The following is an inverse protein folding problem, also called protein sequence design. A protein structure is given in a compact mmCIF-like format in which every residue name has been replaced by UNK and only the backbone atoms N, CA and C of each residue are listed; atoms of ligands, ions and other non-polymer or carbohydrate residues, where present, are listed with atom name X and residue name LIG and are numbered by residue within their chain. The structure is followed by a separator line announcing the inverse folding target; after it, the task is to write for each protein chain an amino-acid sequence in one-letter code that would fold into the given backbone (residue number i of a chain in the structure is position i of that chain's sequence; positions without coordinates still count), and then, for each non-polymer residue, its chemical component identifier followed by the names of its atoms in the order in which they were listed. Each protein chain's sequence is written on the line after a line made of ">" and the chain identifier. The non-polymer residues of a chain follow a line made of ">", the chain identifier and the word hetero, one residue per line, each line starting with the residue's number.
data_IF_641206169383
#
_entry.id   IF_641206169383
#
_cell.length_a   1.000
_cell.length_b   1.000
_cell.length_c   1.000
_cell.angle_alpha   90.00
_cell.angle_beta   90.00
_cell.angle_gamma   90.00
#
_symmetry.space_group_name_H-M   'P 1'
#
loop_
_entity.id
_entity.type
_entity.pdbx_description
1 polymer ?
#
# COMPACT_ATOMS: atom_id res chain seq x y z
N UNK A 1 -0.85 5.42 3.19
CA UNK A 1 -0.62 4.24 2.92
C UNK A 1 -0.11 4.26 2.04
N UNK A 2 1.61 3.85 2.58
CA UNK A 2 2.82 3.58 1.09
C UNK A 2 2.56 2.62 0.37
N UNK A 3 1.47 1.65 1.07
CA UNK A 3 1.58 0.59 0.03
C UNK A 3 0.85 0.81 -1.43
N UNK A 4 0.00 1.13 -1.42
CA UNK A 4 -1.17 1.53 -2.82
C UNK A 4 -0.32 2.70 -3.26
N UNK A 5 0.05 3.56 -2.74
CA UNK A 5 1.00 5.19 -3.16
C UNK A 5 2.28 4.60 -3.96
N UNK A 6 2.90 3.62 -3.65
CA UNK A 6 3.94 3.36 -4.66
C UNK A 6 3.99 2.70 -5.31
N UNK A 7 3.02 2.01 -5.48
CA UNK A 7 1.99 0.74 -6.23
C UNK A 7 0.85 1.48 -7.61
N UNK A 8 0.30 2.56 -6.98
CA UNK A 8 -0.36 2.97 -8.41
C UNK A 8 -0.45 4.28 -8.31
N UNK A 9 0.68 5.33 -7.57
CA UNK A 9 0.86 6.96 -7.56
C UNK A 9 0.28 6.83 -6.46
N UNK A 10 -1.10 6.96 -5.85
CA UNK A 10 -1.83 7.11 -4.65
C UNK A 10 -2.33 6.32 -3.54
N UNK A 11 -2.77 7.05 -2.61
CA UNK A 11 -2.62 6.25 -1.14
C UNK A 11 -3.82 5.61 -0.97
N UNK A 12 -4.93 6.16 -1.84
CA UNK A 12 -6.47 6.26 -1.57
C UNK A 12 -7.40 5.03 -1.43
N UNK A 13 -8.24 4.82 -1.87
CA UNK A 13 -8.96 3.93 -2.15
C UNK A 13 -9.23 3.66 -3.77
N UNK A 14 -8.89 2.84 -4.63
CA UNK A 14 -8.86 2.74 -5.78
C UNK A 14 -10.44 2.69 -6.25
N UNK A 15 -11.17 2.54 -5.61
CA UNK A 15 -13.25 2.66 -6.45
C UNK A 15 -13.89 2.56 -4.84
N UNK A 16 -15.04 2.89 -5.25
CA UNK A 16 -15.76 2.91 -4.05
C UNK A 16 -16.80 1.73 -3.73
N UNK A 17 -17.61 2.16 -2.26
CA UNK A 17 -18.35 0.88 -2.10
C UNK A 17 -19.28 0.04 -2.26
N UNK A 18 -19.33 1.07 -3.16
CA UNK A 18 -20.84 0.79 -4.13
C UNK A 18 -20.68 -0.18 -5.25
N UNK A 19 -19.29 -0.03 -6.15
CA UNK A 19 -18.83 -0.39 -6.81
C UNK A 19 -18.64 -2.10 -6.72
N UNK A 20 -18.23 -2.34 -5.56
CA UNK A 20 -18.27 -3.72 -5.23
C UNK A 20 -19.45 -4.43 -5.77
N UNK A 21 -20.40 -4.41 -6.03
CA UNK A 21 -21.65 -4.84 -7.01
C UNK A 21 -21.65 -5.01 -7.89
N UNK A 22 -20.26 -5.18 -8.76
CA UNK A 22 -20.08 -5.18 -10.08
C UNK A 22 -18.86 -5.94 -10.19
N UNK A 23 -18.74 -6.50 -8.80
CA UNK A 23 -17.26 -7.86 -8.94
C UNK A 23 -17.88 -9.21 -9.20
N UNK A 24 -17.21 -9.82 -9.71
CA UNK A 24 -17.37 -11.57 -9.90
C UNK A 24 -17.02 -12.23 -8.66
N UNK A 25 -16.11 -11.74 -7.75
CA UNK A 25 -14.90 -12.10 -6.71
C UNK A 25 -14.99 -11.36 -5.88
N UNK A 26 -15.01 -11.40 -4.35
CA UNK A 26 -14.65 -10.13 -3.55
C UNK A 26 -13.97 -10.87 -2.65
N UNK A 27 -12.53 -10.67 -2.43
CA UNK A 27 -11.59 -10.92 -1.56
C UNK A 27 -11.73 -10.27 -0.33
N UNK A 28 -12.07 -10.49 0.85
CA UNK A 28 -12.24 -9.72 2.41
C UNK A 28 -11.07 -10.39 3.25
N UNK A 29 -10.12 -9.63 3.41
CA UNK A 29 -8.68 -10.34 3.95
C UNK A 29 -8.43 -9.24 5.09
N UNK A 30 -7.86 -9.08 6.23
CA UNK A 30 -7.40 -8.50 6.88
C UNK A 30 -8.77 -7.55 7.74
N UNK A 31 -9.65 -7.60 6.93
CA UNK A 31 -11.03 -6.92 7.68
C UNK A 31 -12.33 -7.56 7.91
N UNK A 32 -12.84 -7.52 8.67
CA UNK A 32 -14.19 -8.11 8.95
C UNK A 32 -15.32 -7.15 8.70
N UNK A 33 -15.51 -6.98 7.65
CA UNK A 33 -16.25 -6.37 6.94
C UNK A 33 -17.49 -5.59 7.07
N UNK A 34 -17.96 -7.02 7.39
CA UNK A 34 -19.83 -6.96 8.20
C UNK A 34 -19.97 -6.40 9.08
N UNK A 35 -19.06 -6.12 9.73
CA UNK A 35 -18.53 -5.54 11.55
C UNK A 35 -18.51 -4.23 11.72
N UNK A 36 -17.62 -3.85 11.09
CA UNK A 36 -16.58 -2.41 10.69
C UNK A 36 -17.07 -1.52 9.35
N UNK A 37 -18.12 -2.34 8.66
CA UNK A 37 -18.30 -1.29 7.33
C UNK A 37 -19.85 -1.98 7.04
N UNK A 38 -20.87 -2.09 7.82
CA UNK A 38 -21.89 -2.92 7.95
C UNK A 38 -22.94 -2.32 6.75
N UNK A 39 -22.77 -0.87 6.78
CA UNK A 39 -23.63 -0.27 5.34
C UNK A 39 -23.11 -0.37 4.20
N UNK A 40 -21.86 -0.63 4.35
CA UNK A 40 -20.72 -0.62 2.92
C UNK A 40 -20.81 -2.32 2.20
N UNK A 41 -21.02 -3.40 3.49
CA UNK A 41 -21.22 -4.76 3.08
C UNK A 41 -22.59 -5.08 2.47
N UNK A 42 -23.84 -3.72 2.59
CA UNK A 42 -24.62 -4.37 1.50
C UNK A 42 -24.21 -4.31 -0.25
N UNK A 43 -23.32 -4.09 -0.88
CA UNK A 43 -22.77 -3.94 -1.93
C UNK A 43 -22.19 -5.42 -2.51
N UNK A 44 -21.02 -5.80 -1.19
CA UNK A 44 -20.60 -7.04 -0.91
C UNK A 44 -22.20 -8.47 -1.46
N UNK A 45 -23.13 -8.10 -0.20
CA UNK A 45 -24.41 -9.01 -0.89
C UNK A 45 -25.22 -8.67 -2.23
N UNK A 46 -25.05 -7.40 -2.64
CA UNK A 46 -25.48 -7.24 -3.85
C UNK A 46 -24.18 -8.43 -4.82
N UNK A 47 -23.34 -8.27 -5.32
CA UNK A 47 -22.54 -9.02 -5.87
C UNK A 47 -22.60 -10.43 -5.65
N UNK A 48 -23.08 -10.72 -4.39
CA UNK A 48 -23.58 -12.05 -4.51
C UNK A 48 -25.21 -12.44 -4.61
N UNK A 49 -25.46 -11.70 -5.02
CA UNK A 49 -26.98 -12.09 -4.86
C UNK A 49 -26.83 -12.16 -6.79
N UNK A 50 -26.29 -11.40 -7.04
CA UNK A 50 -25.75 -11.59 -8.90
C UNK A 50 -24.80 -12.94 -8.73
N UNK A 51 -24.40 -13.53 -7.88
CA UNK A 51 -23.70 -15.01 -8.21
C UNK A 51 -21.75 -14.81 -8.04
N UNK A 52 -21.54 -13.58 -7.58
CA UNK A 52 -20.27 -13.52 -7.14
C UNK A 52 -19.91 -14.25 -6.18
N UNK A 53 -18.32 -14.46 -5.90
CA UNK A 53 -18.07 -15.66 -5.09
C UNK A 53 -17.12 -15.21 -4.19
N UNK A 54 -18.38 -14.90 -2.47
CA UNK A 54 -17.39 -14.15 -1.40
C UNK A 54 -16.48 -14.85 -0.51
N UNK A 55 -14.99 -14.69 -0.42
CA UNK A 55 -13.91 -14.98 -0.01
C UNK A 55 -13.64 -14.09 1.45
N UNK A 56 -13.72 -15.39 2.40
CA UNK A 56 -13.18 -14.29 3.57
C UNK A 56 -11.79 -15.07 4.43
N UNK A 57 -10.65 -14.45 4.52
CA UNK A 57 -9.73 -14.81 5.06
C UNK A 57 -9.34 -14.09 6.39
N UNK A 58 -9.78 -14.45 7.33
CA UNK A 58 -9.45 -14.25 9.04
C UNK A 58 -9.55 -15.20 9.82
N UNK A 59 -7.91 -14.84 10.67
CA UNK A 59 -8.10 -16.16 12.15
C UNK A 59 -9.43 -16.69 13.05
N UNK A 60 -10.01 -15.48 12.97
CA UNK A 60 -11.41 -15.67 13.34
C UNK A 60 -12.63 -16.14 12.42
N UNK A 61 -13.44 -17.24 12.93
CA UNK A 61 -15.04 -17.12 11.81
C UNK A 61 -15.69 -15.93 13.00
N UNK A 62 -16.18 -14.80 11.98
CA UNK A 62 -16.88 -13.83 12.19
C UNK A 62 -18.52 -13.61 11.60
N UNK A 63 -18.85 -12.45 11.82
CA UNK A 63 -20.45 -12.17 10.84
C UNK A 63 -19.80 -11.83 9.81
N UNK A 64 -18.63 -11.51 9.31
CA UNK A 64 -17.99 -11.84 7.40
C UNK A 64 -18.38 -12.77 7.21
N UNK A 65 -17.59 -13.84 7.86
CA UNK A 65 -17.40 -15.29 7.65
C UNK A 65 -19.06 -16.22 7.38
N UNK A 66 -19.70 -15.61 8.51
CA UNK A 66 -21.15 -16.58 8.30
C UNK A 66 -21.74 -15.98 6.88
N UNK A 67 -20.97 -14.87 6.24
CA UNK A 67 -22.13 -14.43 4.88
C UNK A 67 -20.99 -14.86 3.89
N UNK A 68 -19.92 -15.25 4.02
CA UNK A 68 -18.78 -15.64 2.85
C UNK A 68 -19.51 -16.89 2.45
N UNK A 69 -19.21 -17.04 1.36
CA UNK A 69 -19.10 -18.77 0.40
C UNK A 69 -17.63 -19.60 1.31
N UNK A 70 -17.00 -18.77 1.33
CA UNK A 70 -15.64 -19.46 1.43
C UNK A 70 -14.90 -18.49 2.48
N UNK A 71 -15.00 -19.76 4.04
CA UNK A 71 -14.00 -18.75 4.92
C UNK A 71 -12.51 -19.45 4.74
N UNK A 72 -11.59 -18.58 5.37
CA UNK A 72 -10.40 -19.43 5.34
C UNK A 72 -9.75 -19.15 6.53
N UNK A 73 -9.34 -20.00 7.40
CA UNK A 73 -8.65 -19.15 8.85
C UNK A 73 -7.00 -19.28 8.48
N UNK A 74 -6.53 -18.80 8.75
CA UNK A 74 -5.27 -17.75 8.23
C UNK A 74 -4.79 -17.82 10.13
N UNK A 75 -3.24 -18.21 9.86
CA UNK A 75 -2.17 -17.33 11.59
C UNK A 75 -2.24 -15.85 11.11
N UNK A 76 -1.94 -15.43 12.32
CA UNK A 76 -2.46 -13.41 11.88
C UNK A 76 -0.69 -13.52 11.93
N UNK A 77 -0.44 -12.22 10.88
CA UNK A 77 0.39 -11.98 10.79
C UNK A 77 1.17 -12.42 9.17
N UNK A 78 0.40 -14.14 8.52
CA UNK A 78 0.96 -14.45 7.96
C UNK A 78 0.42 -14.29 6.43
N UNK A 79 -0.65 -13.42 5.95
CA UNK A 79 -0.89 -12.70 5.04
C UNK A 79 0.09 -12.96 3.62
N UNK A 80 1.02 -12.24 4.06
CA UNK A 80 2.47 -11.97 2.86
C UNK A 80 2.41 -13.54 1.95
N UNK A 81 2.37 -15.03 2.79
CA UNK A 81 2.39 -15.68 2.60
C UNK A 81 1.33 -16.54 1.83
N UNK A 82 0.44 -16.00 2.03
CA UNK A 82 -0.91 -16.29 1.53
C UNK A 82 -1.19 -15.55 0.11
N UNK A 83 -0.99 -14.30 0.18
CA UNK A 83 -0.74 -13.41 -1.57
C UNK A 83 0.33 -13.97 -2.11
N UNK A 84 1.73 -14.11 -1.53
CA UNK A 84 3.01 -14.76 -2.27
C UNK A 84 2.55 -15.96 -2.83
N UNK A 85 2.29 -16.78 -2.45
CA UNK A 85 1.10 -18.70 -2.97
C UNK A 85 0.47 -17.87 -3.76
N UNK A 86 -0.51 -17.21 -3.76
CA UNK A 86 -1.77 -16.76 -5.07
C UNK A 86 -0.71 -15.99 -6.00
N UNK A 87 0.68 -15.27 -6.04
CA UNK A 87 1.07 -14.49 -6.85
C UNK A 87 1.58 -15.75 -7.58
N UNK A 88 2.19 -16.51 -7.14
CA UNK A 88 3.11 -17.37 -7.83
C UNK A 88 2.21 -18.52 -8.25
N UNK A 89 1.36 -18.70 -7.99
CA UNK A 89 -0.09 -20.04 -8.94
C UNK A 89 -0.13 -18.98 -9.94
N UNK A 90 -0.37 -18.13 -9.93
CA UNK A 90 -0.86 -17.15 -11.23
C UNK A 90 0.44 -17.35 -12.20
N UNK A 91 1.89 -17.10 -11.52
CA UNK A 91 2.72 -17.18 -12.89
C UNK A 91 3.27 -18.49 -13.06
N UNK A 92 3.32 -19.57 -12.81
CA UNK A 92 3.72 -21.01 -12.83
C UNK A 92 2.81 -21.34 -13.75
N UNK A 93 1.21 -21.12 -13.54
CA UNK A 93 0.69 -21.63 -14.43
C UNK A 93 -0.04 -20.38 -15.72
N UNK A 94 0.43 -19.70 -15.69
CA UNK A 94 0.41 -19.03 -16.74
C UNK A 94 -1.46 -18.23 -16.59
N UNK A 95 -1.95 -18.16 -15.34
CA UNK A 95 -3.32 -18.12 -15.43
C UNK A 95 -3.50 -16.24 -15.49
N UNK A 96 -2.61 -15.71 -15.67
CA UNK A 96 -2.41 -14.15 -15.54
C UNK A 96 -2.85 -12.83 -16.62
N UNK A 97 -3.13 -11.81 -16.74
CA UNK A 97 -3.80 -11.30 -17.41
C UNK A 97 -2.63 -10.60 -18.43
N UNK A 98 -2.01 -11.54 -19.20
CA UNK A 98 -0.66 -11.14 -20.04
C UNK A 98 -0.71 -10.21 -20.46
N UNK A 99 -2.13 -9.33 -21.61
CA UNK A 99 -1.68 -7.82 -22.17
C UNK A 99 -1.84 -6.99 -21.29
N UNK A 100 -2.70 -7.24 -20.14
CA UNK A 100 -2.87 -5.92 -19.07
C UNK A 100 -1.34 -5.56 -18.55
N UNK A 101 -0.87 -6.99 -17.84
CA UNK A 101 0.57 -7.32 -17.24
C UNK A 101 1.98 -6.16 -18.12
N UNK A 102 1.63 -6.47 -19.71
CA UNK A 102 2.52 -6.14 -20.07
C UNK A 102 2.83 -4.86 -20.52
N UNK A 103 1.44 -4.10 -20.72
CA UNK A 103 1.53 -2.70 -21.04
C UNK A 103 0.71 -1.84 -20.16
N UNK A 104 0.55 -2.59 -19.07
CA UNK A 104 0.04 -1.20 -17.77
C UNK A 104 0.56 -1.59 -16.54
N UNK A 105 1.45 -2.34 -16.52
CA UNK A 105 2.61 -2.45 -15.58
C UNK A 105 4.09 -1.84 -15.55
N UNK A 106 4.92 -2.20 -14.65
CA UNK A 106 5.98 -2.36 -15.08
C UNK A 106 6.66 -3.69 -15.56
N UNK A 107 6.05 -4.53 -15.07
CA UNK A 107 6.39 -5.94 -15.77
C UNK A 107 7.87 -6.37 -16.57
N UNK A 108 7.32 -4.94 -17.64
CA UNK A 108 8.38 -5.11 -19.27
C UNK A 108 9.56 -4.53 -18.74
N UNK A 109 9.58 -3.49 -17.55
CA UNK A 109 10.78 -2.78 -16.96
C UNK A 109 12.18 -4.06 -17.08
N UNK A 110 13.39 -3.44 -17.50
CA UNK A 110 14.68 -4.00 -17.07
C UNK A 110 14.83 -3.68 -15.92
N UNK A 111 15.27 -3.79 -15.16
CA UNK A 111 16.18 -3.64 -13.98
C UNK A 111 17.85 -3.55 -14.08
N UNK A 112 18.13 -2.49 -13.03
CA UNK A 112 19.56 -2.29 -13.39
C UNK A 112 20.65 -3.70 -13.15
N UNK A 113 21.55 -3.94 -13.74
CA UNK A 113 22.30 -4.61 -13.72
C UNK A 113 23.23 -5.05 -12.53
N UNK A 114 23.21 -4.17 -11.40
CA UNK A 114 23.16 -4.34 -9.70
C UNK A 114 22.41 -4.82 -8.93
N UNK A 115 21.07 -5.06 -9.15
CA UNK A 115 20.16 -5.48 -8.46
C UNK A 115 20.06 -6.87 -8.07
N UNK A 116 19.98 -7.18 -6.75
CA UNK A 116 19.96 -8.45 -6.39
C UNK A 116 19.15 -8.62 -5.23
N UNK A 117 18.31 -10.16 -5.68
CA UNK A 117 17.26 -10.50 -4.76
C UNK A 117 17.75 -11.48 -3.73
N UNK A 118 17.25 -11.35 -2.61
CA UNK A 118 17.46 -12.07 -1.38
C UNK A 118 18.23 -13.43 -1.95
N UNK A 119 17.55 -14.56 -2.59
CA UNK A 119 17.80 -15.51 -2.96
C UNK A 119 19.80 -15.49 -3.70
N UNK A 120 20.06 -14.42 -4.20
CA UNK A 120 21.62 -14.05 -5.08
C UNK A 120 22.41 -14.76 -3.83
N UNK A 121 22.28 -14.01 -3.12
CA UNK A 121 23.29 -13.89 -1.69
C UNK A 121 23.01 -15.01 -0.42
N UNK A 122 21.79 -15.70 -0.88
CA UNK A 122 21.18 -16.67 0.58
C UNK A 122 20.87 -16.21 1.89
N UNK A 123 21.05 -15.05 2.02
CA UNK A 123 21.40 -14.49 3.24
C UNK A 123 20.46 -13.49 4.03
N UNK A 124 19.13 -13.80 2.88
CA UNK A 124 17.65 -13.20 3.05
C UNK A 124 17.47 -11.50 2.91
N UNK A 125 18.66 -10.78 2.34
CA UNK A 125 18.74 -9.48 1.90
C UNK A 125 18.38 -9.14 0.53
N UNK A 126 17.84 -7.59 0.21
CA UNK A 126 17.93 -7.41 -0.82
C UNK A 126 19.77 -6.99 -1.40
N UNK A 127 19.94 -6.67 -2.60
CA UNK A 127 21.00 -5.58 -2.80
C UNK A 127 20.76 -4.19 -1.88
N UNK A 128 22.30 -3.36 -1.05
CA UNK A 128 22.55 -2.58 -0.82
C UNK A 128 21.62 -2.80 0.97
N UNK A 129 21.32 -3.82 1.52
CA UNK A 129 21.55 -3.72 2.91
C UNK A 129 23.01 -3.58 3.80
N UNK A 130 22.43 -2.43 4.58
CA UNK A 130 23.45 -1.51 5.56
C UNK A 130 23.02 -2.55 7.06
N UNK A 131 23.97 -3.60 7.60
CA UNK A 131 23.73 -4.31 8.85
C UNK A 131 23.71 -3.19 9.99
N UNK A 132 24.63 -2.06 9.87
CA UNK A 132 24.88 -1.22 10.81
C UNK A 132 23.71 -0.07 11.30
N UNK A 133 23.20 0.07 9.94
CA UNK A 133 21.72 0.87 9.68
C UNK A 133 21.04 0.88 9.40
N UNK A 134 20.66 -0.93 9.69
CA UNK A 134 19.51 -1.51 9.52
C UNK A 134 18.54 -1.46 8.33
N UNK A 135 19.66 -0.78 7.12
CA UNK A 135 18.41 0.24 6.29
C UNK A 135 18.86 -0.17 4.84
N UNK A 136 18.43 -0.10 3.54
CA UNK A 136 18.61 -0.33 2.51
C UNK A 136 19.33 1.01 1.88
N UNK A 137 20.33 0.72 0.56
CA UNK A 137 20.36 1.95 0.09
C UNK A 137 20.05 1.59 -1.70
N UNK A 138 19.31 2.22 -1.74
CA UNK A 138 18.10 1.93 -3.13
C UNK A 138 18.64 1.96 -4.68
N UNK A 139 19.75 2.48 -4.61
CA UNK A 139 20.42 2.93 -5.96
C UNK A 139 20.93 1.48 -7.18
N UNK A 140 21.14 0.57 -6.59
CA UNK A 140 21.08 -0.93 -6.98
C UNK A 140 19.61 -0.94 -7.62
N UNK A 141 18.53 -0.75 -6.80
CA UNK A 141 16.71 -0.99 -7.59
C UNK A 141 16.25 -0.39 -8.43
N UNK A 142 17.13 0.16 -9.18
CA UNK A 142 16.43 1.52 -10.16
C UNK A 142 16.22 0.28 -11.69
N UNK A 143 15.45 0.97 -12.38
CA UNK A 143 15.60 0.62 -13.90
C UNK A 143 16.99 1.15 -14.68
N UNK A 144 16.83 -0.09 -15.92
CA UNK A 144 17.96 0.56 -17.03
C UNK A 144 17.91 1.80 -17.76
N UNK A 145 18.25 2.11 -18.03
CA UNK A 145 18.54 3.93 -18.91
C UNK A 145 18.61 4.92 -17.55
N UNK A 146 18.59 4.77 -16.78
CA UNK A 146 19.04 6.10 -15.91
C UNK A 146 17.73 7.41 -15.49
N UNK A 147 16.44 7.09 -16.18
CA UNK A 147 15.20 7.61 -16.09
C UNK A 147 14.14 7.00 -16.07
N UNK A 148 13.62 7.17 -14.73
CA UNK A 148 12.24 6.14 -14.46
C UNK A 148 11.24 7.07 -15.17
N UNK A 149 11.20 7.95 -16.17
CA UNK A 149 10.12 8.32 -17.26
C UNK A 149 10.01 7.35 -18.26
N UNK A 150 11.60 6.83 -18.42
CA UNK A 150 11.58 5.83 -19.85
C UNK A 150 12.06 4.71 -19.99
N UNK A 151 12.01 4.04 -18.86
CA UNK A 151 12.93 2.57 -18.75
C UNK A 151 13.22 1.84 -20.24
N UNK A 152 14.46 1.18 -20.02
CA UNK A 152 14.19 0.57 -20.95
C UNK A 152 12.86 -1.24 -20.38
N UNK A 153 12.28 -1.72 -21.72
CA UNK A 153 11.23 -2.71 -21.39
C UNK A 153 11.36 -3.74 -22.65
N UNK A 154 11.26 -4.96 -22.54
CA UNK A 154 10.81 -6.05 -23.03
C UNK A 154 9.44 -6.45 -22.91
N UNK A 155 8.96 -6.58 -23.93
CA UNK A 155 7.13 -6.55 -24.18
C UNK A 155 7.05 -7.90 -24.22
N UNK A 156 7.96 -9.23 -24.33
CA UNK A 156 7.87 -9.85 -24.61
C UNK A 156 7.63 -10.87 -22.83
N UNK A 157 8.05 -9.99 -21.69
CA UNK A 157 8.95 -10.53 -20.98
C UNK A 157 9.35 -12.03 -20.53
N UNK A 158 10.38 -11.58 -21.58
CA UNK A 158 11.20 -12.71 -21.60
C UNK A 158 12.72 -12.49 -21.01
N UNK A 159 12.89 -11.48 -21.11
CA UNK A 159 14.45 -11.06 -20.37
C UNK A 159 14.67 -10.77 -19.22
N UNK A 160 16.05 -11.94 -18.68
CA UNK A 160 16.00 -12.35 -17.22
C UNK A 160 16.43 -11.33 -16.16
N UNK A 161 16.84 -10.02 -16.68
CA UNK A 161 16.36 -8.90 -15.81
C UNK A 161 15.15 -7.71 -15.95
N UNK A 162 13.90 -8.57 -16.96
CA UNK A 162 12.85 -7.52 -16.58
C UNK A 162 11.86 -7.90 -15.52
N UNK A 163 11.20 -6.72 -15.04
CA UNK A 163 10.94 -6.89 -13.74
C UNK A 163 9.45 -8.30 -13.33
N UNK A 164 9.25 -8.72 -14.58
CA UNK A 164 8.51 -9.99 -14.25
C UNK A 164 9.34 -11.07 -13.97
N UNK A 165 10.21 -11.64 -14.79
CA UNK A 165 11.15 -12.63 -14.59
C UNK A 165 11.75 -12.69 -13.07
N UNK A 166 12.12 -11.63 -12.65
CA UNK A 166 12.56 -11.31 -11.09
C UNK A 166 11.34 -11.51 -10.18
N UNK A 167 10.08 -11.22 -10.66
CA UNK A 167 8.77 -11.73 -10.06
C UNK A 167 8.37 -12.73 -9.58
N UNK A 168 8.47 -13.71 -10.73
CA UNK A 168 8.44 -14.99 -11.04
C UNK A 168 10.12 -15.73 -9.84
N UNK A 169 10.97 -15.37 -10.26
CA UNK A 169 12.03 -15.91 -9.36
C UNK A 169 11.79 -15.88 -7.93
N UNK A 170 11.51 -14.76 -7.31
CA UNK A 170 11.29 -14.03 -6.12
C UNK A 170 9.96 -14.93 -5.12
N UNK A 171 8.92 -14.92 -5.99
CA UNK A 171 7.99 -15.97 -5.44
C UNK A 171 7.55 -17.17 -5.66
N UNK A 172 9.14 -17.68 -6.48
CA UNK A 172 8.70 -19.58 -6.84
C UNK A 172 8.80 -20.15 -5.30
N UNK A 173 9.60 -19.56 -4.10
CA UNK A 173 9.55 -19.93 -3.16
C UNK A 173 7.93 -20.28 -2.40
N UNK A 174 7.03 -19.67 -2.32
CA UNK A 174 6.10 -19.13 -1.67
C UNK A 174 5.20 -20.53 -2.01
N UNK A 175 5.30 -21.72 -2.19
CA UNK A 175 4.81 -23.09 -2.53
C UNK A 175 3.09 -23.50 -1.61
N UNK A 176 1.89 -24.46 -2.26
CA UNK A 176 0.98 -24.65 -1.59
C UNK A 176 1.48 -25.34 -0.15
N UNK A 177 2.23 -25.57 0.10
CA UNK A 177 2.77 -26.75 1.30
C UNK A 177 3.66 -25.48 2.21
N UNK A 178 4.66 -24.32 2.03
CA UNK A 178 4.51 -23.50 2.92
C UNK A 178 3.63 -22.65 2.98
N UNK A 179 2.27 -22.18 2.19
CA UNK A 179 1.24 -21.99 2.71
C UNK A 179 0.45 -22.56 3.76
N UNK A 180 0.73 -23.99 3.89
CA UNK A 180 0.21 -24.78 4.79
C UNK A 180 1.10 -24.64 5.97
N UNK A 181 2.30 -24.62 6.16
CA UNK A 181 2.98 -24.89 6.99
C UNK A 181 3.17 -23.43 7.86
N UNK A 182 3.14 -22.38 7.23
CA UNK A 182 3.34 -21.01 7.77
C UNK A 182 1.43 -20.51 8.33
N UNK A 183 0.88 -20.54 7.02
CA UNK A 183 -0.62 -19.64 7.39
C UNK A 183 -1.25 -20.59 8.32
N UNK A 184 -1.31 -22.18 8.09
CA UNK A 184 -2.12 -23.07 8.49
C UNK A 184 -3.32 -23.47 7.42
N UNK A 185 -3.55 -22.95 6.24
CA UNK A 185 -4.41 -23.45 5.16
C UNK A 185 -4.10 -24.64 4.72
N UNK A 186 -4.40 -25.60 4.34
CA UNK A 186 -4.26 -26.66 3.68
C UNK A 186 -4.28 -26.57 1.90
N UNK A 187 -4.12 -27.19 1.34
CA UNK A 187 -3.50 -27.27 0.04
C UNK A 187 -5.07 -27.07 -0.80
N UNK A 188 -6.13 -27.90 -0.45
CA UNK A 188 -6.98 -27.88 -1.15
C UNK A 188 -8.05 -26.64 -0.94
N UNK A 189 -7.95 -26.00 0.34
CA UNK A 189 -8.61 -24.70 0.60
C UNK A 189 -7.73 -23.71 -0.25
N UNK A 190 -6.49 -23.60 -0.19
CA UNK A 190 -5.43 -22.62 -1.21
C UNK A 190 -6.19 -22.10 -2.66
N UNK A 191 -6.11 -23.69 -3.47
CA UNK A 191 -6.42 -23.91 -4.59
C UNK A 191 -7.64 -23.43 -4.72
N UNK A 192 -8.84 -23.74 -3.75
CA UNK A 192 -10.05 -23.78 -4.01
C UNK A 192 -9.99 -21.68 -4.22
N UNK A 193 -9.57 -20.99 -3.12
CA UNK A 193 -9.21 -19.69 -3.40
C UNK A 193 -8.77 -18.81 -4.45
N UNK A 194 -7.43 -19.45 -4.59
CA UNK A 194 -7.18 -19.19 -6.24
C UNK A 194 -7.83 -19.37 -7.37
N UNK A 195 -8.45 -21.00 -7.53
CA UNK A 195 -9.33 -20.66 -8.75
C UNK A 195 -10.72 -20.26 -8.72
N UNK A 196 -11.30 -19.20 -7.75
CA UNK A 196 -12.20 -18.55 -7.58
C UNK A 196 -11.70 -17.17 -7.83
N UNK A 197 -10.54 -16.62 -7.73
CA UNK A 197 -9.83 -15.58 -8.48
C UNK A 197 -9.60 -15.54 -9.37
N UNK A 198 -9.14 -16.50 -10.33
CA UNK A 198 -9.07 -16.66 -11.41
C UNK A 198 -10.09 -16.78 -12.16
N UNK A 199 -10.91 -17.74 -11.85
CA UNK A 199 -12.27 -17.27 -12.56
C UNK A 199 -13.00 -16.02 -12.88
N UNK A 200 -13.10 -15.22 -11.71
CA UNK A 200 -13.49 -13.71 -11.23
C UNK A 200 -12.79 -12.87 -12.27
N UNK A 201 -11.43 -13.30 -12.59
CA UNK A 201 -10.47 -12.27 -13.65
C UNK A 201 -10.10 -12.65 -14.62
N UNK A 202 -9.58 -11.38 -15.50
CA UNK A 202 -9.33 -11.20 -16.89
C UNK A 202 -10.22 -10.17 -18.03
N UNK A 203 -10.31 -10.20 -19.04
CA UNK A 203 -10.81 -9.32 -19.81
C UNK A 203 -12.26 -8.86 -19.77
N UNK A 204 -12.99 -9.85 -18.69
CA UNK A 204 -14.55 -9.83 -19.35
C UNK A 204 -15.37 -9.20 -17.34
N UNK A 205 -14.17 -10.11 -16.44
CA UNK A 205 -13.70 -10.38 -15.40
C UNK A 205 -13.50 -9.54 -14.39
N UNK A 206 -13.99 -9.34 -13.13
CA UNK A 206 -12.90 -8.60 -12.20
C UNK A 206 -13.27 -9.35 -10.74
N UNK A 207 -12.19 -9.41 -9.88
CA UNK A 207 -12.23 -9.09 -8.46
C UNK A 207 -11.69 -8.51 -7.84
N UNK A 208 -12.56 -7.82 -6.37
CA UNK A 208 -11.92 -6.57 -6.28
C UNK A 208 -11.40 -7.75 -4.88
N UNK A 209 -10.39 -6.38 -4.11
CA UNK A 209 -10.12 -6.87 -2.79
C UNK A 209 -10.18 -5.58 -1.13
N UNK A 210 -11.13 -6.39 -0.62
CA UNK A 210 -11.06 -5.26 0.58
C UNK A 210 -10.50 -5.82 1.82
N UNK A 211 -9.80 -4.73 2.38
CA UNK A 211 -9.08 -4.78 3.64
C UNK A 211 -9.35 -3.72 4.86
N UNK A 212 -8.80 -3.65 5.79
CA UNK A 212 -8.56 -2.83 6.78
C UNK A 212 -7.34 -3.01 7.76
N UNK A 213 -7.65 -2.81 9.24
CA UNK A 213 -6.22 -2.75 9.86
C UNK A 213 -5.79 -4.00 9.88
N UNK A 214 -6.38 -4.93 9.96
CA UNK A 214 -5.53 -6.37 9.53
C UNK A 214 -4.68 -6.50 9.24
N UNK A 215 -4.27 -5.79 7.93
CA UNK A 215 -3.35 -5.96 7.17
C UNK A 215 -1.96 -5.13 7.74
N UNK A 216 -3.17 -3.52 7.72
CA UNK A 216 -1.63 -2.68 8.41
C UNK A 216 -0.92 -2.52 9.39
N UNK A 217 -1.76 -3.27 10.48
CA UNK A 217 -0.73 -2.74 11.76
C UNK A 217 0.06 -4.04 12.40
N UNK A 218 1.01 -4.17 11.34
CA UNK A 218 2.00 -5.39 10.79
C UNK A 218 3.53 -4.51 10.85
N UNK A 219 4.60 -4.71 11.47
CA UNK A 219 5.87 -4.50 10.47
C UNK A 219 6.13 -4.68 9.40
N UNK A 220 5.39 -5.24 8.77
CA UNK A 220 5.72 -5.75 7.02
C UNK A 220 4.19 -4.99 6.46
N UNK A 221 3.26 -4.67 7.10
CA UNK A 221 1.99 -4.03 6.58
C UNK A 221 1.74 -3.38 5.18
N UNK A 222 3.12 -2.61 4.73
CA UNK A 222 2.93 -2.00 3.77
C UNK A 222 3.35 -3.44 2.51
N UNK A 223 3.78 -4.14 3.21
CA UNK A 223 4.26 -5.31 2.18
C UNK A 223 3.32 -5.98 1.58
N UNK A 224 2.76 -6.34 2.85
CA UNK A 224 1.09 -7.38 2.68
C UNK A 224 -0.04 -6.36 1.56
N UNK A 225 0.45 -4.89 1.80
CA UNK A 225 -0.50 -4.38 0.51
C UNK A 225 0.01 -4.32 -0.80
N UNK A 226 1.33 -4.09 -0.78
CA UNK A 226 2.31 -4.33 -2.15
C UNK A 226 2.04 -5.51 -2.31
N UNK A 227 2.04 -6.70 -2.11
CA UNK A 227 1.44 -8.00 -2.67
C UNK A 227 0.19 -8.37 -3.15
N UNK A 228 -1.21 -7.22 -2.28
CA UNK A 228 -2.34 -7.79 -3.45
C UNK A 228 -2.30 -6.78 -3.88
N UNK A 229 -1.55 -5.54 -3.87
CA UNK A 229 -1.32 -4.62 -5.23
C UNK A 229 -0.63 -5.57 -6.86
N UNK A 230 0.18 -6.22 -6.43
CA UNK A 230 0.74 -7.17 -7.15
C UNK A 230 -0.32 -8.05 -7.81
N UNK A 231 -1.57 -9.01 -7.26
CA UNK A 231 -1.91 -9.91 -7.30
C UNK A 231 -2.70 -9.26 -8.12
N UNK A 232 -3.95 -8.14 -7.88
CA UNK A 232 -4.71 -7.34 -8.41
C UNK A 232 -3.89 -6.76 -9.93
N UNK A 233 -2.79 -6.48 -10.22
CA UNK A 233 -2.41 -6.07 -11.44
C UNK A 233 -2.15 -7.38 -12.78
N UNK A 234 -1.83 -8.12 -11.65
CA UNK A 234 -1.58 -9.71 -12.15
C UNK A 234 -2.83 -10.13 -12.88
N UNK A 235 -3.74 -10.21 -12.40
CA UNK A 235 -5.52 -9.64 -12.57
C UNK A 235 -5.99 -9.46 -13.54
N UNK A 236 -5.52 -8.05 -13.62
CA UNK A 236 -5.59 -7.38 -14.35
C UNK A 236 -7.27 -6.92 -14.05
N UNK A 237 -7.10 -6.10 -12.52
CA UNK A 237 -8.54 -6.10 -12.11
C UNK A 237 -8.43 -4.17 -11.76
N UNK A 238 -6.96 -3.77 -11.76
CA UNK A 238 -7.29 -2.03 -11.05
C UNK A 238 -7.76 -1.58 -12.49
N UNK A 239 -8.60 -0.29 -11.66
CA UNK A 239 -9.32 0.68 -12.71
C UNK A 239 -10.73 0.13 -13.07
N UNK A 240 -11.14 -1.27 -12.68
CA UNK A 240 -12.06 -1.83 -13.59
C UNK A 240 -13.40 -1.86 -12.64
N UNK A 241 -14.66 -1.86 -13.62
CA UNK A 241 -15.70 -1.65 -12.25
C UNK A 241 -16.13 -3.04 -11.79
N UNK A 242 -16.14 -3.04 -10.31
CA UNK A 242 -15.59 -4.56 -9.39
C UNK A 242 -14.78 -4.70 -9.28
N UNK A 243 -13.52 -3.97 -9.53
CA UNK A 243 -12.11 -4.39 -9.09
C UNK A 243 -11.61 -4.36 -8.19
N UNK A 244 -10.65 -3.46 -8.30
CA UNK A 244 -9.69 -2.50 -7.53
C UNK A 244 -9.50 -3.06 -5.95
N UNK A 245 -8.60 -2.37 -5.36
CA UNK A 245 -8.37 -2.58 -3.98
C UNK A 245 -9.14 -1.46 -3.19
N UNK A 246 -10.09 -1.94 -2.31
CA UNK A 246 -10.70 -1.28 -1.30
C UNK A 246 -10.04 -1.08 0.07
N UNK A 247 -9.13 -0.43 0.43
CA UNK A 247 -8.81 -0.04 1.44
C UNK A 247 -9.99 0.86 2.48
N UNK A 248 -10.46 -0.01 3.43
CA UNK A 248 -11.73 0.33 4.07
C UNK A 248 -11.41 1.17 5.16
N UNK A 249 -11.53 2.51 5.08
CA UNK A 249 -11.67 4.17 6.03
C UNK A 249 -12.20 3.55 7.35
N UNK A 250 -11.35 3.68 8.20
CA UNK A 250 -11.98 3.43 9.87
C UNK A 250 -12.62 4.58 10.23
N UNK A 251 -12.31 5.76 10.62
CA UNK A 251 -12.91 6.95 11.11
C UNK A 251 -13.39 7.68 10.07
N UNK A 252 -14.71 8.46 10.39
CA UNK A 252 -15.81 8.85 8.94
C UNK A 252 -14.82 9.95 8.29
N UNK A 253 -14.38 10.67 8.63
CA UNK A 253 -13.25 11.45 7.88
C UNK A 253 -11.64 11.08 7.92
N UNK A 254 -11.01 10.00 8.32
CA UNK A 254 -9.65 10.07 8.29
C UNK A 254 -9.06 10.34 7.20
N UNK A 255 -9.61 9.86 5.94
CA UNK A 255 -9.39 10.10 4.49
C UNK A 255 -8.79 11.83 4.86
N UNK A 256 -10.24 12.68 5.29
CA UNK A 256 -9.98 14.40 4.88
C UNK A 256 -8.62 14.57 5.82
N UNK A 257 -9.02 13.99 7.08
CA UNK A 257 -7.68 14.28 8.03
C UNK A 257 -6.25 13.94 7.76
N UNK A 258 -6.45 13.46 6.29
CA UNK A 258 -5.24 12.91 5.98
C UNK A 258 -4.70 13.26 4.89
N UNK A 259 -5.97 14.21 3.96
CA UNK A 259 -6.12 14.58 2.32
C UNK A 259 -5.34 16.53 2.94
N UNK A 260 -6.20 16.55 4.03
CA UNK A 260 -5.64 17.82 5.04
C UNK A 260 -5.10 17.38 6.26
N UNK A 261 -3.99 17.68 6.15
CA UNK A 261 -2.83 16.04 7.28
C UNK A 261 -3.20 16.66 8.44
N UNK A 262 -3.45 15.89 9.84
CA UNK A 262 -2.71 15.65 11.00
C UNK A 262 -1.75 15.26 11.01
N UNK A 263 -1.09 15.03 10.22
CA UNK A 263 0.34 14.13 10.36
C UNK A 263 1.29 15.24 9.96
N UNK A 264 2.08 14.64 10.69
CA UNK A 264 3.92 15.55 11.16
C UNK A 264 4.01 15.78 9.49
N UNK A 265 4.39 14.59 8.91
CA UNK A 265 5.25 14.60 7.64
C UNK A 265 4.42 15.38 6.03
N UNK A 266 3.29 15.48 6.15
CA UNK A 266 2.60 16.30 4.98
C UNK A 266 1.83 17.30 5.19
N UNK A 267 2.26 18.12 3.82
CA UNK A 267 1.29 19.11 3.95
C UNK A 267 -0.49 19.44 2.93
N UNK A 268 -1.32 19.92 2.76
CA UNK A 268 -2.46 19.29 2.26
C UNK A 268 -2.25 19.10 0.84
N UNK A 269 -2.77 18.13 0.34
CA UNK A 269 -3.00 17.61 -0.87
C UNK A 269 -1.89 16.65 -1.14
N UNK A 270 -1.05 15.97 0.25
CA UNK A 270 -0.28 15.12 -0.03
C UNK A 270 1.20 15.92 -0.23
N UNK A 271 1.19 17.43 -0.53
CA UNK A 271 2.81 17.39 -0.45
C UNK A 271 3.66 17.24 0.96
N UNK A 272 4.89 17.46 0.52
CA UNK A 272 5.33 16.55 1.70
C UNK A 272 6.00 18.07 2.58
N UNK A 273 5.99 17.86 3.60
CA UNK A 273 6.74 18.62 5.08
C UNK A 273 8.19 19.28 4.74
N UNK A 274 8.48 20.31 4.75
CA UNK A 274 10.05 21.03 4.45
C UNK A 274 10.46 20.43 5.59
N UNK A 275 11.99 19.86 4.95
CA UNK A 275 12.92 18.92 6.46
C UNK A 275 14.48 19.38 6.08
N UNK A 276 15.04 19.38 6.78
CA UNK A 276 16.72 19.75 7.20
C UNK A 276 17.16 19.32 5.50
N UNK A 277 17.51 20.64 4.97
CA UNK A 277 17.99 20.35 3.18
C UNK A 277 16.96 21.10 2.64
N UNK A 278 16.40 21.36 3.05
CA UNK A 278 14.84 22.45 1.75
C UNK A 278 15.11 23.72 2.53
N UNK A 279 15.96 24.26 2.81
CA UNK A 279 16.32 25.79 3.65
C UNK A 279 15.87 26.83 2.41
N UNK A 280 15.73 26.72 0.79
CA UNK A 280 15.13 27.84 0.52
C UNK A 280 13.91 27.05 -0.61
N UNK A 281 13.31 27.54 -0.85
CA UNK A 281 11.97 26.98 -1.86
C UNK A 281 12.71 26.40 -2.88
N UNK A 282 13.72 26.93 -3.94
CA UNK A 282 14.22 25.98 -4.61
C UNK A 282 14.72 25.10 -4.28
N UNK A 283 15.23 24.42 -3.37
CA UNK A 283 16.11 23.25 -2.94
C UNK A 283 14.85 22.21 -2.42
N UNK A 284 13.92 22.89 -1.94
CA UNK A 284 12.85 22.27 -2.12
C UNK A 284 11.52 21.34 -2.92
N UNK A 285 11.81 22.43 -3.99
CA UNK A 285 11.31 22.25 -5.46
C UNK A 285 11.84 21.41 -6.06
N UNK A 286 13.24 21.52 -6.22
CA UNK A 286 14.03 20.53 -6.61
C UNK A 286 14.13 18.76 -6.17
N UNK A 287 14.06 18.96 -5.14
CA UNK A 287 14.09 17.28 -4.47
C UNK A 287 12.17 17.01 -4.99
N UNK A 288 11.19 17.53 -4.61
CA UNK A 288 10.01 17.00 -4.76
C UNK A 288 9.80 17.38 -6.27
N UNK A 289 9.61 18.10 -6.86
CA UNK A 289 9.20 17.99 -8.52
C UNK A 289 9.44 17.05 -9.03
N UNK A 290 8.75 16.40 -9.68
CA UNK A 290 8.51 15.04 -10.91
C UNK A 290 8.69 15.53 -11.84
N UNK A 291 9.86 15.16 -12.85
CA UNK A 291 9.88 15.37 -14.36
C UNK A 291 8.36 15.13 -15.10
N UNK A 292 7.77 14.33 -14.75
CA UNK A 292 6.58 13.92 -15.75
C UNK A 292 5.03 13.70 -14.66
N UNK A 293 4.04 13.16 -15.32
CA UNK A 293 2.81 12.96 -14.71
C UNK A 293 2.37 14.46 -14.08
N UNK A 294 1.19 14.16 -13.24
CA UNK A 294 0.70 15.49 -12.07
C UNK A 294 1.48 16.29 -10.84
N UNK A 295 2.49 14.81 -10.47
CA UNK A 295 3.36 15.42 -9.55
C UNK A 295 4.60 16.70 -10.38
N UNK A 296 4.44 16.49 -11.99
CA UNK A 296 5.55 17.86 -12.07
C UNK A 296 4.70 19.20 -12.17
N UNK A 297 3.80 19.37 -11.84
CA UNK A 297 2.81 20.24 -11.34
C UNK A 297 3.35 20.73 -9.74
N UNK A 298 3.82 20.02 -8.88
CA UNK A 298 4.07 20.37 -7.57
C UNK A 298 4.45 21.79 -7.70
N UNK A 299 5.20 22.63 -8.07
CA UNK A 299 4.96 24.05 -7.96
C UNK A 299 4.05 24.91 -7.67
N UNK A 300 2.85 24.48 -8.95
CA UNK A 300 1.99 25.67 -8.42
C UNK A 300 1.08 25.05 -7.87
N UNK A 301 0.86 23.34 -6.85
CA UNK A 301 0.20 23.34 -5.62
C UNK A 301 0.82 23.70 -4.61
N UNK A 302 1.95 23.60 -4.19
CA UNK A 302 2.44 24.39 -3.02
C UNK A 302 2.55 26.24 -3.00
N UNK A 303 2.67 26.81 -4.30
CA UNK A 303 2.77 28.12 -4.54
C UNK A 303 1.02 28.41 -3.84
N UNK A 304 -0.23 27.79 -4.08
CA UNK A 304 -1.39 27.80 -3.75
C UNK A 304 -1.84 27.44 -2.45
N UNK A 305 -1.09 26.58 -1.92
CA UNK A 305 -0.96 26.55 -0.50
C UNK A 305 -0.47 27.52 0.44
N UNK A 306 0.61 28.43 -0.47
CA UNK A 306 1.07 29.43 0.58
C UNK A 306 0.51 30.72 0.60
N UNK A 307 0.01 30.68 -0.71
CA UNK A 307 -0.99 31.93 -0.90
C UNK A 307 -2.53 31.55 -0.07
N UNK A 308 -2.87 30.75 0.03
CA UNK A 308 -4.50 29.88 0.79
C UNK A 308 -3.67 30.34 2.12
N UNK A 309 -2.82 29.96 2.20
CA UNK A 309 -2.16 30.44 3.75
C UNK A 309 -2.39 31.77 4.23
N UNK A 310 -0.92 32.71 3.74
CA UNK A 310 -1.04 33.39 4.22
C UNK A 310 -1.28 34.67 2.95
N UNK A 311 -2.33 35.11 2.09
CA UNK A 311 -2.82 35.60 1.25
C UNK A 311 -2.22 37.13 0.83
N UNK A 312 -2.32 37.92 1.05
CA UNK A 312 -1.45 39.42 0.34
C UNK A 312 -0.14 39.23 0.28
N UNK A 313 0.02 38.27 1.35
CA UNK A 313 1.61 38.25 2.43
C UNK A 313 2.44 37.29 1.54
N UNK A 314 1.77 36.12 0.81
CA UNK A 314 2.40 35.70 -0.07
C UNK A 314 2.65 36.00 -1.31
N UNK A 315 4.06 36.50 -1.62
CA UNK A 315 4.59 37.25 -2.86
C UNK A 315 5.67 36.83 -3.58
N UNK A 316 5.99 36.73 -4.53
CA UNK A 316 7.39 36.19 -5.65
C UNK A 316 8.68 36.65 -4.76
N UNK A 317 8.98 38.08 -4.21
CA UNK A 317 9.64 38.78 -3.52
C UNK A 317 9.98 37.76 -2.20
N UNK A 318 9.34 37.53 -1.53
CA UNK A 318 9.53 36.41 -0.68
C UNK A 318 9.09 35.17 -0.33
N UNK A 319 9.29 34.56 -1.56
CA UNK A 319 9.03 32.80 -1.80
C UNK A 319 7.80 32.78 -1.52
N UNK A 320 7.20 33.01 -1.52
CA UNK A 320 5.49 32.82 -0.93
C UNK A 320 5.41 32.83 0.49
N UNK A 321 6.37 33.26 1.12
CA UNK A 321 6.67 33.08 2.93
C UNK A 321 6.89 31.49 3.18
N UNK A 322 7.66 31.12 2.43
CA UNK A 322 8.39 29.77 2.08
C UNK A 322 9.05 29.30 3.60
N UNK A 323 9.59 30.62 4.05
CA UNK A 323 10.73 30.48 5.19
C UNK A 323 9.74 30.27 6.45
N UNK A 324 8.59 30.73 6.85
CA UNK A 324 7.38 30.74 7.55
C UNK A 324 7.08 29.74 7.91
N UNK A 325 7.35 28.76 6.86
CA UNK A 325 6.85 27.18 7.32
C UNK A 325 7.78 26.27 8.49
N UNK A 326 7.12 25.81 9.17
CA UNK A 326 8.10 25.10 10.32
C UNK A 326 8.86 23.37 9.39
N UNK A 327 10.36 23.45 9.92
CA UNK A 327 11.08 22.36 9.00
C UNK A 327 11.02 21.16 10.01
N UNK A 328 11.31 20.13 8.83
CA UNK A 328 10.92 19.00 10.41
C UNK A 328 12.53 18.95 10.67
N UNK A 329 12.74 18.31 12.02
CA UNK A 329 13.82 17.91 12.60
C UNK A 329 14.14 17.03 12.57
N UNK A 330 13.05 15.72 12.52
CA UNK A 330 13.39 14.20 12.54
C UNK A 330 11.86 13.37 12.21
N UNK A 331 12.29 12.35 13.08
CA UNK A 331 10.83 11.97 13.25
C UNK A 331 9.69 12.13 14.20
N UNK A 332 8.62 12.25 14.06
CA UNK A 332 7.69 12.60 14.94
C UNK A 332 6.58 12.01 15.37
N UNK A 333 7.12 10.73 14.48
CA UNK A 333 5.49 9.92 14.75
C UNK A 333 5.19 9.25 15.72
N UNK A 334 3.82 8.78 15.95
CA UNK A 334 3.21 8.65 17.27
C UNK A 334 4.30 8.02 18.22
N UNK A 335 5.28 6.87 18.09
CA UNK A 335 5.93 5.92 19.49
C UNK A 335 7.36 7.12 19.57
N UNK A 336 7.87 7.72 18.66
CA UNK A 336 8.94 9.09 18.91
C UNK A 336 8.38 10.57 19.60
N UNK A 337 7.23 10.96 19.53
CA UNK A 337 6.46 11.78 20.70
C UNK A 337 6.44 11.14 21.92
N UNK A 338 5.54 9.96 21.77
CA UNK A 338 5.48 9.45 23.00
C UNK A 338 6.65 8.63 23.64
N UNK A 339 7.37 8.81 23.17
CA UNK A 339 9.37 8.84 23.77
C UNK A 339 9.69 9.89 24.70
N UNK A 340 9.19 10.91 23.89
CA UNK A 340 9.77 12.06 24.19
C UNK A 340 8.82 12.86 25.57
N UNK A 341 7.77 12.35 25.38
CA UNK A 341 6.83 12.44 26.46
C UNK A 341 7.62 11.87 27.92
N UNK A 342 7.94 10.61 27.69
CA UNK A 342 8.41 10.33 28.60
C UNK A 342 9.61 10.39 29.46
N UNK A 343 10.50 11.08 28.56
CA UNK A 343 11.38 11.37 28.86
C UNK A 343 11.85 12.80 28.97
N UNK A 344 10.33 13.78 29.33
CA UNK A 344 10.21 14.88 30.05
C UNK A 344 10.22 16.27 28.87
N UNK A 345 11.04 15.73 27.77
CA UNK A 345 10.97 16.98 26.22
C UNK A 345 10.21 17.73 26.34
N UNK A 346 8.76 17.14 26.25
CA UNK A 346 7.42 17.89 25.34
C UNK A 346 7.26 19.17 26.65
N UNK A 347 6.63 20.04 26.55
CA UNK A 347 6.37 20.62 27.54
C UNK A 347 4.72 20.64 27.88
N UNK A 348 3.68 20.38 26.96
CA UNK A 348 2.33 19.97 26.72
C UNK A 348 2.24 19.19 25.45
N UNK A 349 0.82 19.21 25.46
CA UNK A 349 -0.18 18.21 24.68
C UNK A 349 -1.29 18.68 24.34
N UNK A 350 -1.66 18.66 22.96
CA UNK A 350 -3.48 19.15 22.21
C UNK A 350 -3.46 17.57 21.84
N UNK A 351 -4.69 17.69 22.95
CA UNK A 351 -5.80 16.07 22.37
C UNK A 351 -7.42 16.90 21.76
N UNK A 352 -7.29 16.70 20.51
CA UNK A 352 -8.25 17.30 19.45
C UNK A 352 -8.87 15.95 19.43
N UNK A 353 -10.10 15.67 19.95
CA UNK A 353 -10.88 14.46 19.21
C UNK A 353 -10.55 13.11 19.27
N UNK A 354 -9.30 13.04 20.10
CA UNK A 354 -8.79 11.77 20.34
C UNK A 354 -8.98 11.26 21.79
N UNK A 355 -8.61 10.31 21.91
CA UNK A 355 -7.89 9.30 23.19
C UNK A 355 -7.01 8.26 23.29
N UNK A 356 -5.84 8.83 23.53
CA UNK A 356 -4.48 7.81 23.57
C UNK A 356 -4.50 7.09 24.56
N UNK A 357 -4.69 7.25 25.83
CA UNK A 357 -4.60 6.72 26.55
C UNK A 357 -6.03 5.31 26.68
N UNK A 358 -6.88 5.43 26.16
CA UNK A 358 -7.43 3.84 25.36
C UNK A 358 -6.81 3.44 24.26
N UNK A 359 -6.96 4.61 23.00
CA UNK A 359 -6.68 3.94 21.58
C UNK A 359 -4.92 3.70 21.64
N UNK A 360 -4.20 3.93 22.18
CA UNK A 360 -2.84 3.64 22.12
C UNK A 360 -2.61 2.51 22.74
N UNK A 361 -1.20 1.76 21.91
CA UNK A 361 -0.87 0.37 22.49
C UNK A 361 0.02 0.46 23.48
N UNK A 362 -0.22 -0.32 24.15
CA UNK A 362 0.29 -0.41 26.05
C UNK A 362 -0.01 1.01 26.75
N UNK A 363 -1.58 0.88 26.89
CA UNK A 363 -2.34 2.03 27.53
C UNK A 363 -1.46 2.31 29.05
N UNK A 364 -0.90 1.50 29.68
CA UNK A 364 -0.05 2.08 30.68
C UNK A 364 1.14 2.53 30.58
N UNK A 365 1.65 2.50 29.54
CA UNK A 365 3.14 3.76 29.21
C UNK A 365 2.09 4.40 28.95
N UNK A 366 1.52 4.74 28.27
CA UNK A 366 1.10 6.23 27.42
C UNK A 366 0.26 7.17 28.46
N UNK A 367 -0.65 6.39 29.57
CA UNK A 367 -1.08 6.93 30.70
C UNK A 367 -0.01 7.49 31.68
N UNK A 368 1.35 6.90 31.33
CA UNK A 368 2.31 7.67 32.21
C UNK A 368 3.18 8.06 31.60
N UNK A 369 2.99 8.57 30.39
CA UNK A 369 3.75 9.78 29.37
C UNK A 369 3.06 11.15 29.90
N UNK A 370 1.59 10.77 29.52
CA UNK A 370 0.38 12.14 29.81
C UNK A 370 0.57 11.89 31.26
#
# INVERSE_FOLDING_TARGET
>A
MPGLGTSFGRGGATTAQQDLANADCILIEGSSMAEAHPVGFRWVMKAKERGATIIHVDPRFSRTSALADIWVPIRVGTDIVLLGGLIRHLIENDLFFREYVAHYTNASCILSDEYRDPEDNGDGYFSGWNEEKRAYEGESWLYKGGDLSRPQRDLTLQDPQCVFQKLKRHFSRYTPEMVEKVCGIPPPLFHKVADALVAASGPERTAAVCYAVGWTQHSKGVQIIRAAAILQLLLGNIGRPGGGILALRGHASIQGSTDIPTLYDILPGYLAMPRKGDETLQQYLDSYTRKSGLWAHYPEYLVSTLKAYYGKHATAQNDFGYSWLPKLTGNHSFFEFLYDMLDEKMEGMFLMGQNPAVGAPNSRLQRKAL
#
